data_IF_292414786152
#
_entry.id   IF_292414786152
#
_cell.length_a   1.000
_cell.length_b   1.000
_cell.length_c   1.000
_cell.angle_alpha   90.00
_cell.angle_beta   90.00
_cell.angle_gamma   90.00
#
_symmetry.space_group_name_H-M   'P 1'
#
loop_
_entity.id
_entity.type
_entity.pdbx_description
1 polymer ?
#
# COMPACT_ATOMS: atom_id res chain seq x y z
N UNK A 1 28.13 11.55 -10.85
CA UNK A 1 26.99 12.13 -10.29
C UNK A 1 25.17 11.86 -11.36
N UNK A 2 24.20 11.71 -11.09
CA UNK A 2 22.96 12.24 -12.39
C UNK A 2 22.73 13.78 -11.59
N UNK A 3 22.51 14.09 -12.83
CA UNK A 3 21.72 15.97 -12.66
C UNK A 3 20.06 15.44 -12.78
N UNK A 4 19.56 15.69 -11.44
CA UNK A 4 17.82 15.74 -11.54
C UNK A 4 17.20 17.23 -11.69
N UNK A 5 16.28 17.68 -12.53
CA UNK A 5 15.83 19.12 -12.63
C UNK A 5 14.39 19.17 -11.78
N UNK A 6 14.32 19.33 -10.86
CA UNK A 6 12.96 19.58 -10.29
C UNK A 6 12.32 20.97 -10.74
N UNK A 7 10.80 20.86 -11.39
CA UNK A 7 10.23 21.87 -11.91
C UNK A 7 9.21 21.99 -10.72
N UNK A 8 8.88 23.36 -10.11
CA UNK A 8 7.91 23.62 -8.93
C UNK A 8 7.29 25.06 -9.27
N UNK A 9 6.23 25.04 -9.28
CA UNK A 9 5.59 26.73 -9.31
C UNK A 9 6.43 27.80 -9.88
N UNK A 10 6.59 27.32 -11.52
CA UNK A 10 7.34 27.84 -12.69
C UNK A 10 8.69 27.87 -12.53
N UNK A 11 9.55 27.38 -10.80
CA UNK A 11 11.20 27.31 -10.48
C UNK A 11 11.62 25.75 -10.50
N UNK A 12 13.22 26.34 -11.42
CA UNK A 12 13.80 25.54 -11.34
C UNK A 12 14.64 24.66 -10.32
N UNK A 13 14.47 23.76 -9.65
CA UNK A 13 16.03 23.37 -8.83
C UNK A 13 16.84 22.84 -9.70
N UNK A 14 18.13 22.34 -9.66
CA UNK A 14 19.18 21.49 -9.85
C UNK A 14 19.77 20.73 -9.13
N UNK A 15 19.95 19.55 -8.75
CA UNK A 15 20.49 19.06 -7.86
C UNK A 15 20.99 17.68 -8.40
N UNK A 16 22.49 17.58 -7.79
CA UNK A 16 23.29 16.82 -8.66
C UNK A 16 23.46 15.63 -7.36
N UNK A 17 23.40 14.26 -7.31
CA UNK A 17 23.47 13.09 -6.83
C UNK A 17 24.66 12.34 -7.13
N UNK A 18 25.09 11.15 -6.49
CA UNK A 18 26.03 10.68 -6.27
C UNK A 18 25.66 8.70 -6.06
N UNK A 19 25.78 7.87 -6.28
CA UNK A 19 25.53 6.48 -6.30
C UNK A 19 25.48 6.37 -4.46
N UNK A 20 24.21 5.40 -4.08
CA UNK A 20 23.78 5.26 -2.71
C UNK A 20 23.11 6.77 -2.22
N UNK A 21 23.16 8.26 -3.14
CA UNK A 21 22.16 9.00 -2.67
C UNK A 21 20.63 9.05 -2.38
N UNK A 22 19.90 9.13 -1.38
CA UNK A 22 18.43 9.52 -1.87
C UNK A 22 18.01 11.06 -2.64
N UNK A 23 17.00 10.97 -3.19
CA UNK A 23 16.08 11.40 -4.01
C UNK A 23 15.28 11.82 -3.10
N UNK A 24 15.66 11.90 -1.78
CA UNK A 24 14.68 13.31 -0.73
C UNK A 24 15.07 14.01 -0.74
N UNK A 25 16.82 14.85 -1.21
CA UNK A 25 17.26 15.97 -1.85
C UNK A 25 16.66 16.86 -2.77
N UNK A 26 15.92 15.85 -3.73
CA UNK A 26 15.22 15.98 -5.18
C UNK A 26 13.63 16.60 -4.58
N UNK A 27 13.21 16.04 -3.89
CA UNK A 27 11.84 16.03 -4.08
C UNK A 27 11.49 15.04 -2.11
N UNK A 28 10.77 15.83 -1.08
CA UNK A 28 10.41 14.54 -0.30
C UNK A 28 9.65 13.67 -0.45
N UNK A 29 8.43 13.48 -1.27
CA UNK A 29 7.51 12.50 -1.34
C UNK A 29 8.60 11.56 -1.99
N UNK A 30 9.87 11.57 -2.57
CA UNK A 30 11.16 10.54 -3.08
C UNK A 30 11.96 10.19 -2.04
N UNK A 31 11.71 10.16 -0.57
CA UNK A 31 12.74 9.80 0.53
C UNK A 31 13.32 8.72 0.66
N UNK A 32 12.30 7.38 -0.10
CA UNK A 32 12.75 6.27 0.15
C UNK A 32 13.21 5.34 -1.37
N UNK A 33 13.67 6.32 -2.03
CA UNK A 33 14.51 6.38 -2.88
C UNK A 33 15.87 6.51 -3.27
N UNK A 34 16.73 5.34 -3.38
CA UNK A 34 18.01 5.85 -3.40
C UNK A 34 19.00 5.56 -4.73
N UNK A 35 19.81 6.02 -4.57
CA UNK A 35 20.68 5.67 -6.22
C UNK A 35 21.37 4.50 -6.14
N UNK A 36 20.85 3.20 -6.70
CA UNK A 36 21.49 1.97 -6.21
C UNK A 36 22.63 1.47 -7.51
N UNK A 37 22.32 2.28 -8.70
CA UNK A 37 23.50 1.98 -9.68
C UNK A 37 23.47 3.39 -10.97
N UNK A 38 25.00 3.89 -10.74
CA UNK A 38 24.50 4.96 -12.02
C UNK A 38 25.57 4.72 -12.88
N UNK A 39 25.07 4.71 -14.34
CA UNK A 39 26.58 4.95 -15.73
C UNK A 39 26.30 5.83 -16.23
N UNK A 40 26.99 6.35 -17.32
CA UNK A 40 26.33 7.33 -18.24
C UNK A 40 25.57 7.82 -18.65
N UNK A 41 24.40 6.51 -18.66
CA UNK A 41 23.35 6.41 -19.72
C UNK A 41 21.98 6.57 -18.80
N UNK A 42 22.24 5.71 -17.89
CA UNK A 42 20.97 4.94 -16.44
C UNK A 42 21.71 5.49 -14.96
N UNK A 43 20.14 5.81 -14.42
CA UNK A 43 20.48 6.05 -12.92
C UNK A 43 19.21 4.88 -12.82
N UNK A 44 19.84 4.12 -11.90
CA UNK A 44 18.48 2.60 -11.26
C UNK A 44 18.67 2.46 -9.58
N UNK A 45 17.10 2.96 -9.29
CA UNK A 45 16.63 3.62 -8.00
C UNK A 45 16.89 2.16 -7.18
N UNK A 46 16.61 2.02 -6.09
CA UNK A 46 16.40 0.78 -4.87
C UNK A 46 15.09 0.60 -5.13
N UNK A 47 14.13 0.57 -5.88
CA UNK A 47 13.13 0.12 -6.35
C UNK A 47 12.79 -0.88 -7.85
N UNK A 48 13.99 -0.49 -7.94
CA UNK A 48 14.55 -1.16 -9.69
C UNK A 48 14.16 0.01 -10.61
N UNK A 49 13.54 0.95 -10.43
CA UNK A 49 13.20 2.15 -11.69
C UNK A 49 14.28 2.51 -12.45
N UNK A 50 14.72 2.38 -14.06
CA UNK A 50 16.02 2.62 -14.74
C UNK A 50 15.04 4.15 -15.18
N UNK A 51 15.71 5.26 -15.01
CA UNK A 51 15.55 6.21 -15.36
C UNK A 51 16.79 6.60 -16.60
N UNK A 52 16.31 7.30 -17.72
CA UNK A 52 17.26 7.74 -18.73
C UNK A 52 17.38 8.82 -18.97
N UNK A 53 18.20 9.92 -19.63
CA UNK A 53 18.40 11.00 -19.71
C UNK A 53 16.91 11.84 -20.01
N UNK A 54 16.48 12.21 -19.63
CA UNK A 54 15.51 13.39 -20.27
C UNK A 54 13.83 12.82 -20.14
N UNK A 55 14.32 11.70 -18.90
CA UNK A 55 12.80 10.87 -18.88
C UNK A 55 12.24 11.81 -17.22
N UNK A 56 10.99 11.93 -17.39
CA UNK A 56 10.40 12.92 -15.93
C UNK A 56 9.44 11.81 -15.72
N UNK A 57 9.76 12.30 -14.30
CA UNK A 57 8.97 11.68 -13.10
C UNK A 57 8.00 12.86 -12.42
N UNK A 58 7.08 12.53 -12.18
CA UNK A 58 6.26 13.13 -11.02
C UNK A 58 6.46 12.66 -9.46
N UNK A 59 7.12 13.25 -8.81
CA UNK A 59 7.34 12.98 -7.40
C UNK A 59 6.05 12.34 -6.44
N UNK A 60 4.44 12.94 -6.54
CA UNK A 60 3.07 12.50 -6.00
C UNK A 60 2.93 11.28 -7.04
N UNK A 61 2.53 11.46 -7.88
CA UNK A 61 2.00 9.94 -8.73
C UNK A 61 2.70 8.99 -8.25
N UNK A 62 4.32 8.94 -8.28
CA UNK A 62 5.27 8.38 -7.88
C UNK A 62 4.83 7.92 -6.86
N UNK A 63 5.37 8.26 -5.24
CA UNK A 63 4.39 8.35 -4.50
C UNK A 63 3.18 7.55 -4.06
N UNK A 64 2.01 7.93 -4.78
CA UNK A 64 0.95 7.32 -5.04
C UNK A 64 1.36 6.00 -5.53
N UNK A 65 1.75 5.64 -6.68
CA UNK A 65 1.92 4.28 -7.13
C UNK A 65 2.48 3.14 -6.59
N UNK A 66 3.60 3.88 -5.96
CA UNK A 66 4.53 3.05 -4.82
C UNK A 66 3.55 2.66 -3.75
N UNK A 67 2.85 3.39 -2.70
CA UNK A 67 1.97 2.91 -2.01
C UNK A 67 0.79 2.22 -2.70
N UNK A 68 0.39 2.29 -3.59
CA UNK A 68 -0.69 1.43 -4.35
C UNK A 68 0.39 -0.05 -4.24
N UNK A 69 1.33 0.10 -4.63
CA UNK A 69 2.02 -1.12 -4.99
C UNK A 69 2.64 -1.87 -3.80
N UNK A 70 2.33 -1.17 -2.84
CA UNK A 70 3.23 -1.81 -1.27
C UNK A 70 1.60 -2.61 -1.14
N UNK A 71 0.67 -1.80 -0.92
CA UNK A 71 -0.72 -2.06 -0.64
C UNK A 71 -1.25 -3.10 -1.35
N UNK A 72 -0.78 -3.17 -2.41
CA UNK A 72 -1.14 -4.42 -3.57
C UNK A 72 -0.67 -6.05 -2.71
N UNK A 73 0.81 -5.53 -2.79
CA UNK A 73 1.79 -6.82 -2.42
C UNK A 73 1.66 -7.48 -1.07
N UNK A 74 1.08 -6.46 0.21
CA UNK A 74 1.13 -6.64 1.06
C UNK A 74 -0.63 -8.05 1.31
N UNK A 75 -1.65 -7.21 0.83
CA UNK A 75 -3.02 -7.97 0.81
C UNK A 75 -2.32 -9.36 -0.17
N UNK A 76 -1.73 -9.28 -1.26
CA UNK A 76 -1.83 -10.50 -1.78
C UNK A 76 -0.81 -11.57 -0.79
N UNK A 77 0.16 -10.94 0.05
CA UNK A 77 0.54 -11.99 0.96
C UNK A 77 -0.13 -12.11 1.95
N UNK A 78 -0.85 -11.20 2.31
CA UNK A 78 -1.92 -11.39 3.25
C UNK A 78 -2.84 -12.78 3.19
N UNK A 79 -3.64 -13.07 1.58
CA UNK A 79 -4.53 -13.74 1.18
C UNK A 79 -3.67 -15.31 0.95
N UNK A 80 -2.35 -14.92 0.60
CA UNK A 80 -1.10 -16.28 0.54
C UNK A 80 -1.15 -16.39 2.48
N UNK A 81 -0.99 -16.42 2.80
CA UNK A 81 -1.23 -17.02 4.31
C UNK A 81 -2.58 -16.84 4.88
N UNK A 82 -3.19 -16.44 4.64
CA UNK A 82 -4.71 -16.70 5.44
C UNK A 82 -4.85 -18.17 4.62
N UNK A 83 -4.64 -18.77 3.29
CA UNK A 83 -4.83 -20.34 2.68
C UNK A 83 -4.22 -20.64 3.26
N UNK A 84 -3.24 -20.77 3.93
CA UNK A 84 -1.98 -21.54 4.12
C UNK A 84 -2.82 -21.79 5.81
N UNK A 85 -3.01 -20.85 6.19
CA UNK A 85 -3.49 -20.89 8.00
C UNK A 85 -4.88 -22.02 8.01
N UNK A 86 -5.33 -21.26 7.11
CA UNK A 86 -6.97 -21.99 7.02
C UNK A 86 -6.69 -23.73 6.59
N UNK A 87 -6.06 -24.33 6.53
CA UNK A 87 -5.34 -25.34 6.21
C UNK A 87 -4.31 -26.30 7.71
N UNK A 88 -4.03 -25.80 8.27
CA UNK A 88 -3.57 -25.65 10.05
C UNK A 88 -5.19 -26.23 10.62
N UNK A 89 -4.80 -27.05 11.78
CA UNK A 89 -5.69 -27.60 12.90
C UNK A 89 -6.11 -27.18 13.49
N UNK A 90 -5.28 -26.15 14.45
CA UNK A 90 -5.59 -24.86 14.78
C UNK A 90 -5.17 -23.72 14.04
N UNK A 91 -6.85 -22.93 13.45
CA UNK A 91 -6.96 -21.88 12.65
C UNK A 91 -6.62 -20.53 13.39
N UNK A 92 -5.79 -20.03 13.01
CA UNK A 92 -5.17 -18.88 13.24
C UNK A 92 -5.71 -17.79 11.89
N UNK A 93 -6.34 -16.77 12.23
CA UNK A 93 -6.15 -15.66 11.39
C UNK A 93 -4.75 -14.50 11.07
N UNK A 94 -4.84 -14.49 10.00
CA UNK A 94 -3.47 -13.75 9.51
C UNK A 94 -4.17 -12.17 9.89
N UNK A 95 -2.81 -11.07 10.27
CA UNK A 95 -3.65 -10.00 10.58
C UNK A 95 -2.78 -8.85 9.41
N UNK A 96 -3.01 -8.15 8.58
CA UNK A 96 -2.14 -6.67 8.25
C UNK A 96 -2.62 -5.72 8.73
N UNK A 97 -1.22 -4.74 9.23
CA UNK A 97 -1.22 -3.87 9.34
C UNK A 97 -0.90 -3.09 8.83
N UNK A 98 -1.45 -1.64 8.37
CA UNK A 98 -0.55 -0.48 8.01
C UNK A 98 -0.26 0.41 8.66
N UNK A 99 0.76 1.26 8.68
CA UNK A 99 1.04 2.28 9.60
C UNK A 99 0.48 3.64 8.27
N UNK A 100 -0.09 4.59 9.11
CA UNK A 100 -0.62 5.84 8.11
C UNK A 100 -0.30 6.92 8.85
N UNK A 101 0.26 7.94 8.23
CA UNK A 101 0.46 9.26 8.54
C UNK A 101 -0.60 10.34 7.98
N UNK A 102 -1.62 10.06 7.39
CA UNK A 102 -2.89 11.05 6.70
C UNK A 102 -4.20 10.23 7.09
N UNK A 103 -4.79 10.30 8.68
CA UNK A 103 -6.02 9.79 8.90
C UNK A 103 -7.15 9.74 8.08
N UNK A 104 -7.04 11.19 7.96
CA UNK A 104 -8.37 11.80 7.24
C UNK A 104 -8.49 10.73 5.32
N UNK A 105 -7.37 10.45 4.77
CA UNK A 105 -7.24 10.10 3.81
C UNK A 105 -7.69 8.60 3.66
N UNK A 106 -8.22 7.48 5.24
CA UNK A 106 -8.56 6.42 5.33
C UNK A 106 -10.31 6.81 6.12
N UNK A 107 -10.45 7.49 6.57
CA UNK A 107 -11.72 8.16 7.69
C UNK A 107 -12.30 8.13 6.40
N UNK A 108 -12.64 9.25 5.97
CA UNK A 108 -13.52 9.95 4.70
C UNK A 108 -14.02 8.21 3.63
N UNK A 109 -15.12 8.43 3.27
CA UNK A 109 -15.64 7.83 2.82
C UNK A 109 -14.89 7.39 1.44
N UNK A 110 -15.01 9.02 0.91
CA UNK A 110 -13.71 9.41 -0.55
C UNK A 110 -12.88 8.87 -0.50
N UNK A 111 -11.98 8.69 0.65
CA UNK A 111 -10.59 8.92 0.90
C UNK A 111 -9.41 8.33 0.01
N UNK A 112 -8.52 8.82 -0.38
CA UNK A 112 -7.51 8.01 -1.32
C UNK A 112 -7.32 6.58 -0.94
N UNK A 113 -6.60 6.40 0.25
CA UNK A 113 -5.85 5.50 1.18
C UNK A 113 -7.15 4.50 0.59
N UNK A 114 -8.09 4.83 1.68
CA UNK A 114 -9.50 4.03 2.00
C UNK A 114 -9.93 2.87 0.29
N UNK A 115 -9.77 3.79 -0.58
CA UNK A 115 -10.02 3.15 -1.84
C UNK A 115 -9.29 2.54 -2.49
N UNK A 116 -8.15 2.48 -2.41
CA UNK A 116 -6.99 1.62 -2.65
C UNK A 116 -6.94 0.69 -2.15
N UNK A 117 -6.91 0.41 -0.68
CA UNK A 117 -6.95 -0.75 0.00
C UNK A 117 -8.40 -1.39 -0.05
N UNK A 118 -9.15 -1.16 -0.57
CA UNK A 118 -10.92 -1.79 -1.07
C UNK A 118 -10.99 -2.42 -2.11
N UNK A 119 -10.20 -1.47 -3.14
CA UNK A 119 -9.95 -1.61 -4.63
C UNK A 119 -8.93 -2.98 -4.83
N UNK A 120 -7.70 -3.15 -3.73
CA UNK A 120 -6.73 -3.87 -3.73
C UNK A 120 -7.53 -5.69 -3.32
N UNK A 121 -8.42 -4.82 -2.56
CA UNK A 121 -8.84 -6.35 -1.89
C UNK A 121 -9.39 -7.22 -2.96
N UNK A 122 -10.31 -6.50 -3.52
CA UNK A 122 -11.15 -6.73 -4.63
C UNK A 122 -11.01 -7.09 -6.03
N UNK A 123 -9.81 -6.90 -6.11
CA UNK A 123 -9.02 -7.28 -7.19
C UNK A 123 -7.62 -8.70 -7.07
N UNK A 124 -7.54 -8.65 -6.02
CA UNK A 124 -6.40 -10.21 -5.40
C UNK A 124 -8.08 -10.88 -5.08
N UNK A 125 -9.12 -10.38 -4.78
CA UNK A 125 -10.09 -11.67 -4.30
C UNK A 125 -11.01 -12.38 -5.74
N UNK A 126 -10.87 -11.32 -6.34
CA UNK A 126 -11.73 -11.87 -8.21
C UNK A 126 -10.86 -12.74 -8.60
N UNK A 127 -9.17 -12.29 -8.50
CA UNK A 127 -8.12 -13.03 -9.66
C UNK A 127 -7.90 -14.46 -8.88
N UNK A 128 -8.39 -14.55 -7.34
CA UNK A 128 -8.21 -15.83 -6.39
C UNK A 128 -9.41 -16.66 -7.03
N UNK A 129 -10.57 -15.83 -7.39
CA UNK A 129 -11.70 -16.53 -7.08
C UNK A 129 -11.65 -17.71 -8.50
N UNK A 130 -10.64 -17.05 -9.60
CA UNK A 130 -10.59 -17.47 -11.20
C UNK A 130 -10.03 -18.90 -11.24
N UNK A 131 -8.51 -19.51 -9.92
CA UNK A 131 -7.85 -20.21 -10.15
C UNK A 131 -7.88 -20.89 -8.89
N UNK A 132 -9.37 -20.74 -8.14
CA UNK A 132 -9.42 -21.03 -6.80
C UNK A 132 -10.10 -23.18 -6.94
N UNK A 133 -9.79 -24.04 -6.84
CA UNK A 133 -10.40 -24.94 -6.29
C UNK A 133 -11.19 -25.39 -5.43
N UNK A 134 -10.54 -25.26 -4.49
CA UNK A 134 -11.11 -25.45 -2.75
C UNK A 134 -12.55 -25.10 -2.42
N UNK A 135 -13.33 -25.40 -2.76
CA UNK A 135 -15.01 -25.26 -2.40
C UNK A 135 -15.37 -24.14 -1.19
N UNK A 136 -14.64 -24.30 -0.09
CA UNK A 136 -14.93 -23.63 1.40
C UNK A 136 -14.28 -22.39 1.12
N UNK A 137 -12.95 -22.16 0.80
CA UNK A 137 -12.12 -21.09 0.57
C UNK A 137 -12.80 -20.14 -0.73
N UNK A 138 -13.42 -20.50 -1.42
CA UNK A 138 -13.80 -20.06 -2.83
C UNK A 138 -15.11 -19.23 -2.24
N UNK A 139 -16.03 -19.84 -1.34
CA UNK A 139 -17.28 -19.48 -0.43
C UNK A 139 -17.04 -18.23 0.15
N UNK A 140 -15.67 -18.59 0.53
CA UNK A 140 -15.36 -17.28 2.10
C UNK A 140 -14.75 -16.41 0.95
N UNK A 141 -13.67 -16.16 -0.06
CA UNK A 141 -13.56 -15.17 -0.98
C UNK A 141 -14.86 -14.25 -1.44
N UNK A 142 -16.03 -15.63 -1.91
CA UNK A 142 -16.96 -14.93 -2.22
C UNK A 142 -17.68 -14.29 -1.27
N UNK A 143 -18.18 -14.53 -0.03
CA UNK A 143 -18.30 -13.61 1.17
C UNK A 143 -17.64 -12.57 1.38
N UNK A 144 -16.24 -12.73 1.10
CA UNK A 144 -15.60 -10.84 1.16
C UNK A 144 -15.78 -10.20 0.46
N UNK A 145 -15.99 -10.51 -1.08
CA UNK A 145 -16.44 -9.59 -2.11
C UNK A 145 -17.98 -8.78 -1.88
N UNK A 146 -18.74 -9.52 -1.11
CA UNK A 146 -20.34 -8.92 -0.44
C UNK A 146 -20.01 -7.78 0.27
N UNK A 147 -19.25 -7.68 1.13
CA UNK A 147 -19.06 -6.56 1.68
C UNK A 147 -17.11 -6.73 2.22
N UNK A 148 -17.09 -6.06 1.32
CA UNK A 148 -15.31 -5.38 1.31
C UNK A 148 -15.16 -4.87 2.41
N UNK A 149 -16.06 -3.73 3.00
CA UNK A 149 -15.90 -2.74 4.31
C UNK A 149 -15.88 -3.11 5.43
N UNK A 150 -16.59 -4.77 5.46
CA UNK A 150 -16.67 -5.68 7.13
C UNK A 150 -14.94 -6.30 6.92
N UNK A 151 -13.84 -6.30 6.15
CA UNK A 151 -12.87 -7.03 6.01
C UNK A 151 -11.54 -5.82 6.43
N UNK A 152 -11.51 -4.61 6.91
CA UNK A 152 -10.47 -3.73 7.08
C UNK A 152 -11.54 -2.96 8.29
N UNK A 153 -11.00 -1.93 9.07
CA UNK A 153 -10.57 -1.77 10.15
C UNK A 153 -9.51 -0.36 10.22
N UNK A 154 -9.75 1.25 11.00
CA UNK A 154 -8.83 1.73 11.23
C UNK A 154 -8.90 1.79 12.66
N UNK A 155 -7.89 2.20 13.57
CA UNK A 155 -7.89 2.21 14.72
C UNK A 155 -6.63 3.63 14.48
N UNK A 156 -6.64 4.59 15.62
CA UNK A 156 -5.76 5.66 15.32
C UNK A 156 -6.26 6.20 16.87
N UNK A 157 -4.08 6.85 17.23
CA UNK A 157 -3.84 7.48 18.52
C UNK A 157 -4.77 8.81 18.69
N UNK A 158 -5.51 9.17 18.02
CA UNK A 158 -6.18 10.17 18.31
C UNK A 158 -7.64 10.22 18.67
N UNK A 159 -7.85 8.98 18.44
CA UNK A 159 -9.28 8.93 18.92
C UNK A 159 -9.64 8.52 20.25
N UNK A 160 -8.68 8.77 21.01
CA UNK A 160 -9.17 8.71 22.69
C UNK A 160 -10.11 9.66 23.04
N UNK A 161 -10.90 9.39 22.37
CA UNK A 161 -12.56 10.40 22.86
C UNK A 161 -13.83 9.42 23.19
N UNK A 162 -14.43 9.71 23.74
CA UNK A 162 -15.61 9.01 24.32
C UNK A 162 -16.31 8.46 22.97
N UNK A 163 -16.04 8.43 21.76
CA UNK A 163 -16.84 8.15 20.58
C UNK A 163 -15.54 6.76 20.05
N UNK A 164 -14.75 6.39 20.92
CA UNK A 164 -13.73 5.39 20.73
C UNK A 164 -14.28 4.18 20.93
N UNK A 165 -14.80 3.80 21.65
CA UNK A 165 -15.50 2.35 21.98
C UNK A 165 -16.56 1.84 21.03
N UNK A 166 -16.75 3.11 20.06
CA UNK A 166 -17.78 2.22 18.84
C UNK A 166 -16.70 1.98 17.87
N UNK A 167 -15.44 2.61 17.42
CA UNK A 167 -14.56 2.44 16.82
C UNK A 167 -13.81 1.10 17.61
N UNK A 168 -13.49 0.99 18.54
CA UNK A 168 -12.73 -0.45 18.81
C UNK A 168 -13.82 -1.72 18.70
N UNK A 169 -15.13 -1.48 18.91
CA UNK A 169 -15.91 -2.50 19.02
C UNK A 169 -15.78 -2.43 17.21
N UNK A 170 -16.31 -1.50 16.67
CA UNK A 170 -16.24 -2.19 14.87
C UNK A 170 -14.60 -2.76 15.05
N UNK A 171 -13.70 -2.76 15.00
CA UNK A 171 -12.34 -3.20 14.86
C UNK A 171 -12.42 -4.75 15.69
N UNK A 172 -13.10 -4.77 16.69
CA UNK A 172 -13.33 -5.62 17.72
C UNK A 172 -14.16 -7.21 16.62
N UNK A 173 -15.38 -6.54 15.89
CA UNK A 173 -16.22 -6.95 15.34
C UNK A 173 -15.66 -7.81 13.80
N UNK A 174 -15.16 -7.04 13.51
CA UNK A 174 -14.06 -7.69 12.22
C UNK A 174 -12.69 -8.61 11.94
N UNK A 175 -12.64 -8.70 13.63
CA UNK A 175 -12.02 -9.49 14.38
C UNK A 175 -12.67 -10.99 15.08
N UNK A 176 -13.84 -10.70 14.91
CA UNK A 176 -14.56 -11.77 15.40
C UNK A 176 -16.00 -12.43 14.71
N UNK A 177 -16.02 -11.25 13.62
CA UNK A 177 -16.47 -12.52 12.28
C UNK A 177 -16.05 -13.08 11.55
N UNK A 178 -15.05 -13.01 11.59
CA UNK A 178 -14.13 -13.98 10.78
C UNK A 178 -14.10 -15.35 11.47
N UNK A 179 -15.02 -15.50 12.66
CA UNK A 179 -14.81 -17.39 13.23
C UNK A 179 -15.56 -18.26 12.77
#
# INVERSE_FOLDING_TARGET
EATFELTENEKKHTVKLAKKESLEKVHNAMSDLIIEKLNKSIVVLSNGLELKKGDKINPYSYAETLQETMIAKAIHKHFELEKQFLKREVKIKPLTLFFIDNIDEYRNADGYLKKTVEQSIKAEVEKLLETETDSFYKKYLQKTLVDISKTHGGYFSKDNSEKDEAIEQEVVEILHDKK
#
